data_IF_097985102820
#
_entry.id   IF_097985102820
#
_cell.length_a   1.000
_cell.length_b   1.000
_cell.length_c   1.000
_cell.angle_alpha   90.00
_cell.angle_beta   90.00
_cell.angle_gamma   90.00
#
_symmetry.space_group_name_H-M   'P 1'
#
loop_
_entity.id
_entity.type
_entity.pdbx_description
1 polymer ?
#
# COMPACT_ATOMS: atom_id res chain seq x y z
N UNK A 1 -30.14 6.42 22.72
CA UNK A 1 -30.07 5.65 20.99
C UNK A 1 -29.01 6.45 20.00
N UNK A 2 -27.91 6.59 20.96
CA UNK A 2 -26.56 6.53 20.74
C UNK A 2 -25.54 4.81 20.66
N UNK A 3 -25.77 4.69 21.24
CA UNK A 3 -24.59 3.33 21.62
C UNK A 3 -24.98 1.91 20.45
N UNK A 4 -26.33 1.88 19.93
CA UNK A 4 -26.55 1.22 18.58
C UNK A 4 -26.08 1.33 17.38
N UNK A 5 -25.14 2.44 17.38
CA UNK A 5 -24.64 2.88 15.57
C UNK A 5 -23.21 2.77 16.18
N UNK A 6 -22.53 2.65 17.19
CA UNK A 6 -21.00 2.58 16.80
C UNK A 6 -20.86 0.83 17.41
N UNK A 7 -21.70 0.08 17.81
CA UNK A 7 -21.99 -1.28 17.60
C UNK A 7 -22.07 -1.82 16.32
N UNK A 8 -22.90 -1.25 15.42
CA UNK A 8 -22.86 -1.53 13.87
C UNK A 8 -22.24 -1.05 13.13
N UNK A 9 -20.89 0.17 13.61
CA UNK A 9 -20.01 0.59 12.96
C UNK A 9 -18.41 -0.95 13.21
N UNK A 10 -18.46 -1.29 14.67
CA UNK A 10 -17.29 -2.39 14.71
C UNK A 10 -18.08 -3.57 14.41
N UNK A 11 -18.97 -3.77 13.63
CA UNK A 11 -18.77 -5.77 12.83
C UNK A 11 -18.84 -5.15 11.58
N UNK A 12 -18.75 -3.91 10.85
CA UNK A 12 -18.98 -3.60 9.25
C UNK A 12 -17.46 -3.12 8.74
N UNK A 13 -16.85 -3.13 9.55
CA UNK A 13 -14.96 -3.06 9.41
C UNK A 13 -14.35 -4.31 9.28
N UNK A 14 -14.65 -5.25 10.40
CA UNK A 14 -13.81 -6.36 9.74
C UNK A 14 -14.50 -7.61 8.65
N UNK A 15 -15.50 -7.07 8.17
CA UNK A 15 -16.06 -7.83 7.11
C UNK A 15 -15.82 -6.98 5.77
N UNK A 16 -15.30 -6.47 5.72
CA UNK A 16 -15.19 -5.11 4.52
C UNK A 16 -13.54 -5.37 4.63
N UNK A 17 -12.78 -5.64 5.39
CA UNK A 17 -11.03 -5.94 5.54
C UNK A 17 -11.53 -7.38 4.96
N UNK A 18 -12.22 -7.89 5.28
CA UNK A 18 -12.04 -9.77 4.76
C UNK A 18 -12.65 -9.42 2.88
N UNK A 19 -13.45 -9.26 2.80
CA UNK A 19 -13.57 -9.05 1.31
C UNK A 19 -12.78 -8.22 0.25
N UNK A 20 -12.00 -7.55 0.92
CA UNK A 20 -10.69 -6.75 0.35
C UNK A 20 -10.08 -7.60 0.55
N UNK A 21 -9.20 -8.54 1.64
CA UNK A 21 -8.30 -9.79 1.65
C UNK A 21 -8.53 -10.49 0.30
N UNK A 22 -10.08 -11.10 0.43
CA UNK A 22 -10.51 -11.99 -0.47
C UNK A 22 -10.54 -12.02 -2.20
N UNK A 23 -10.77 -10.28 -2.29
CA UNK A 23 -10.76 -10.17 -3.67
C UNK A 23 -9.25 -10.17 -4.47
N UNK A 24 -8.25 -9.46 -3.48
CA UNK A 24 -7.10 -9.36 -3.81
C UNK A 24 -6.39 -10.43 -3.77
N UNK A 25 -6.16 -11.82 -3.42
CA UNK A 25 -6.23 -13.23 -3.50
C UNK A 25 -6.72 -13.88 -4.48
N UNK A 26 -7.94 -13.67 -5.01
CA UNK A 26 -8.38 -14.12 -5.89
C UNK A 26 -7.75 -13.49 -7.36
N UNK A 27 -7.87 -12.03 -7.26
CA UNK A 27 -6.87 -11.26 -8.23
C UNK A 27 -5.14 -11.71 -8.60
N UNK A 28 -4.72 -12.13 -7.54
CA UNK A 28 -2.98 -12.53 -7.50
C UNK A 28 -2.98 -14.09 -7.81
N UNK A 29 -4.31 -14.68 -7.63
CA UNK A 29 -3.90 -16.16 -7.90
C UNK A 29 -4.49 -16.29 -9.54
N UNK A 30 -5.12 -15.12 -10.30
CA UNK A 30 -5.43 -14.99 -11.66
C UNK A 30 -4.30 -14.85 -12.24
N UNK A 31 -3.87 -13.69 -11.98
CA UNK A 31 -2.18 -13.32 -12.37
C UNK A 31 -1.21 -14.20 -12.44
N UNK A 32 -0.90 -14.97 -10.87
CA UNK A 32 -0.34 -16.29 -11.04
C UNK A 32 -0.56 -17.26 -12.30
N UNK A 33 -1.88 -17.55 -12.69
CA UNK A 33 -2.03 -18.38 -13.66
C UNK A 33 -1.76 -17.86 -14.64
N UNK A 34 -2.00 -16.80 -14.91
CA UNK A 34 -2.10 -16.19 -16.00
C UNK A 34 -0.42 -15.90 -16.49
N UNK A 35 0.51 -15.97 -15.54
CA UNK A 35 1.76 -16.02 -15.73
C UNK A 35 2.10 -17.48 -15.75
N UNK A 36 1.80 -18.42 -15.22
CA UNK A 36 2.69 -19.85 -15.25
C UNK A 36 1.52 -20.70 -16.59
N UNK A 37 0.53 -20.07 -17.28
CA UNK A 37 -0.09 -20.72 -18.30
C UNK A 37 0.58 -21.96 -19.25
N UNK A 38 1.90 -21.48 -19.67
CA UNK A 38 2.78 -22.05 -20.56
C UNK A 38 3.33 -23.06 -19.98
N UNK A 39 3.49 -23.23 -18.02
CA UNK A 39 3.80 -24.00 -18.11
C UNK A 39 4.01 -25.91 -18.43
N UNK A 40 4.94 -26.51 -18.39
CA UNK A 40 4.62 -27.91 -19.24
C UNK A 40 3.76 -28.56 -19.05
N UNK A 41 4.03 -29.03 -17.34
CA UNK A 41 2.41 -29.92 -16.79
C UNK A 41 2.20 -29.50 -15.78
N UNK A 42 1.15 -29.67 -15.31
CA UNK A 42 0.69 -29.59 -14.10
C UNK A 42 1.19 -29.29 -13.08
N UNK A 43 2.09 -30.07 -12.55
CA UNK A 43 2.89 -30.03 -11.35
C UNK A 43 4.08 -28.29 -11.46
N UNK A 44 4.51 -28.75 -12.36
CA UNK A 44 5.13 -27.47 -12.47
C UNK A 44 4.62 -26.02 -12.35
N UNK A 45 3.22 -26.03 -13.12
CA UNK A 45 2.23 -25.25 -13.20
C UNK A 45 1.86 -24.75 -11.72
N UNK A 46 1.78 -25.32 -11.06
CA UNK A 46 1.56 -25.33 -10.05
C UNK A 46 2.38 -24.81 -8.08
N UNK A 47 3.58 -25.54 -8.86
CA UNK A 47 4.60 -25.03 -8.72
C UNK A 47 5.10 -23.06 -8.69
N UNK A 48 5.04 -23.22 -9.97
CA UNK A 48 5.32 -21.33 -10.25
C UNK A 48 4.04 -20.83 -9.53
N UNK A 49 2.48 -21.18 -9.95
CA UNK A 49 1.84 -20.43 -9.08
C UNK A 49 2.17 -20.20 -7.85
N UNK A 50 2.44 -21.22 -6.69
CA UNK A 50 2.73 -20.83 -5.78
C UNK A 50 3.81 -19.75 -5.23
N UNK A 51 4.83 -20.00 -6.31
CA UNK A 51 6.03 -19.15 -6.70
C UNK A 51 5.88 -17.81 -6.77
N UNK A 52 5.07 -17.61 -7.92
CA UNK A 52 4.14 -15.75 -8.17
C UNK A 52 3.32 -15.65 -7.10
N UNK A 53 2.74 -16.44 -6.24
CA UNK A 53 2.46 -15.86 -4.94
C UNK A 53 2.75 -15.23 -3.79
N UNK A 54 3.88 -16.09 -3.82
CA UNK A 54 4.62 -15.74 -2.43
C UNK A 54 5.71 -14.51 -3.29
N UNK A 55 5.91 -14.60 -3.85
CA UNK A 55 6.59 -13.45 -4.63
C UNK A 55 6.20 -11.86 -4.68
N UNK A 56 4.72 -12.25 -5.17
CA UNK A 56 3.41 -10.86 -5.00
C UNK A 56 3.19 -10.23 -3.48
N UNK A 57 3.21 -11.39 -2.68
CA UNK A 57 3.05 -11.02 -1.14
C UNK A 57 4.16 -10.34 -0.58
N UNK A 58 5.48 -10.93 -0.90
CA UNK A 58 6.58 -10.54 0.06
C UNK A 58 6.65 -9.18 -0.45
N UNK A 59 6.47 -8.36 -2.42
CA UNK A 59 6.70 -6.99 -2.51
C UNK A 59 5.49 -6.51 -2.06
N UNK A 60 4.35 -6.61 -1.72
CA UNK A 60 2.88 -6.49 -1.17
C UNK A 60 3.37 -5.36 0.41
N UNK A 61 3.86 -6.63 0.93
CA UNK A 61 4.01 -6.23 2.42
C UNK A 61 5.69 -5.50 2.51
N UNK A 62 6.61 -5.17 1.50
CA UNK A 62 7.61 -4.63 1.57
C UNK A 62 7.02 -3.15 1.25
N UNK A 63 6.15 -2.90 0.46
CA UNK A 63 5.54 -1.52 -0.12
C UNK A 63 4.44 -1.53 1.22
N UNK A 64 3.96 -2.35 1.31
CA UNK A 64 3.38 -1.86 2.89
C UNK A 64 4.10 -0.90 4.19
N UNK A 65 5.48 -2.06 4.24
CA UNK A 65 6.16 -1.39 5.34
C UNK A 65 6.90 -0.11 5.09
N UNK A 66 7.94 0.37 3.48
CA UNK A 66 8.13 1.53 3.11
C UNK A 66 6.89 2.56 3.09
N UNK A 67 5.89 2.47 2.76
CA UNK A 67 4.93 3.33 3.05
C UNK A 67 4.63 3.58 4.65
N UNK A 68 4.83 2.54 5.73
CA UNK A 68 4.20 3.06 7.55
C UNK A 68 6.09 3.96 6.98
N UNK A 69 6.99 3.35 7.04
CA UNK A 69 8.14 4.34 7.42
C UNK A 69 7.70 5.52 6.89
N UNK A 70 7.76 5.90 5.35
CA UNK A 70 7.65 7.17 5.19
C UNK A 70 7.03 8.14 5.50
N UNK A 71 5.22 7.39 6.01
CA UNK A 71 4.45 8.33 7.07
C UNK A 71 5.38 8.60 8.00
N UNK A 72 5.76 7.29 8.99
CA UNK A 72 6.50 7.84 10.43
C UNK A 72 7.79 8.95 10.07
N UNK A 73 8.97 8.56 8.50
CA UNK A 73 9.34 9.87 8.87
C UNK A 73 8.84 11.28 8.37
N UNK A 74 7.76 11.29 7.83
CA UNK A 74 6.56 12.56 7.81
C UNK A 74 6.22 13.16 9.06
N UNK A 75 5.64 12.01 10.05
CA UNK A 75 5.17 12.54 11.19
C UNK A 75 6.34 13.19 11.86
N UNK A 76 7.38 12.77 11.79
CA UNK A 76 8.64 12.76 12.81
C UNK A 76 9.38 14.46 11.84
N UNK A 77 9.42 14.38 10.83
CA UNK A 77 9.78 15.94 10.46
C UNK A 77 8.71 16.72 10.95
N UNK A 78 7.42 16.71 10.54
CA UNK A 78 6.54 17.80 11.48
C UNK A 78 6.39 18.43 12.37
N UNK A 79 6.65 17.31 13.43
CA UNK A 79 6.87 17.45 14.47
C UNK A 79 8.27 18.22 15.02
N UNK A 80 9.24 17.82 14.43
CA UNK A 80 10.44 18.89 14.53
C UNK A 80 9.80 20.07 14.03
N UNK A 81 9.20 20.51 12.55
CA UNK A 81 9.14 21.74 12.18
C UNK A 81 7.97 22.46 12.94
N UNK A 82 6.83 21.79 13.93
CA UNK A 82 6.57 22.53 14.98
C UNK A 82 6.81 22.89 16.20
N UNK A 83 8.03 22.42 16.54
CA UNK A 83 9.09 22.39 17.78
C UNK A 83 10.03 23.21 17.43
N UNK A 84 10.00 23.76 16.31
CA UNK A 84 10.73 25.23 15.78
C UNK A 84 10.10 26.55 15.48
N UNK A 85 9.02 26.01 15.74
CA UNK A 85 7.61 27.12 15.15
C UNK A 85 7.83 27.51 13.72
N UNK A 86 7.76 26.64 13.15
CA UNK A 86 7.79 26.58 11.63
C UNK A 86 6.25 26.60 11.13
N UNK A 87 5.40 27.18 10.21
CA UNK A 87 3.81 27.10 9.70
C UNK A 87 4.09 25.91 8.99
N UNK A 88 2.98 24.90 8.63
CA UNK A 88 2.57 23.75 7.82
C UNK A 88 3.04 23.87 6.32
N UNK A 89 2.79 25.38 6.08
CA UNK A 89 2.77 25.72 4.71
C UNK A 89 4.18 26.81 4.85
N UNK A 90 5.05 27.04 5.59
CA UNK A 90 6.70 27.07 5.48
C UNK A 90 7.41 26.17 5.48
N UNK A 91 6.85 24.71 6.22
CA UNK A 91 7.27 23.48 5.60
C UNK A 91 7.21 22.36 4.90
N UNK A 92 6.30 23.21 4.05
CA UNK A 92 6.01 22.36 2.87
C UNK A 92 7.06 22.07 1.87
N UNK A 93 7.62 20.90 1.97
CA UNK A 93 8.64 20.95 0.22
C UNK A 93 7.78 21.39 -0.88
N UNK A 94 7.85 21.97 -1.93
CA UNK A 94 7.36 22.18 -2.93
C UNK A 94 8.19 21.04 -4.37
N UNK A 95 7.79 20.64 -4.90
CA UNK A 95 8.88 20.04 -5.93
C UNK A 95 8.87 20.92 -6.84
N UNK A 96 8.19 21.96 -6.93
CA UNK A 96 8.86 23.40 -8.18
C UNK A 96 10.58 23.50 -7.51
N UNK A 97 11.83 23.27 -8.47
CA UNK A 97 12.82 23.46 -8.10
C UNK A 97 13.38 24.61 -8.32
N UNK A 98 12.45 25.81 -8.85
CA UNK A 98 12.82 27.08 -9.28
C UNK A 98 13.80 27.34 -10.48
N UNK A 99 13.78 26.26 -10.73
CA UNK A 99 14.72 26.39 -12.05
C UNK A 99 14.00 26.75 -13.20
N UNK A 100 14.41 28.05 -14.14
CA UNK A 100 13.64 28.41 -15.07
C UNK A 100 14.81 27.78 -16.02
N UNK A 101 14.59 27.33 -17.77
CA UNK A 101 15.36 26.68 -18.66
C UNK A 101 15.81 28.90 -18.74
N UNK A 102 16.60 28.78 -19.29
CA UNK A 102 17.20 30.31 -19.99
C UNK A 102 16.50 30.40 -21.39
N UNK A 103 15.86 31.90 -21.75
CA UNK A 103 15.55 32.23 -22.42
C UNK A 103 16.58 31.84 -23.91
N UNK A 104 16.21 31.60 -25.02
CA UNK A 104 17.14 31.28 -26.06
C UNK A 104 16.99 32.63 -26.93
#
# INVERSE_FOLDING_TARGET
MKASLIAAALIALPTLVACATSSIDQTNRAEAWSRCRTAPNPETRDRCIETEMALMTARQEREAASRAERRKAAEESQAIHEAQGISREDARQTTDSGLRLPDE
#
